data_IF_004942454422
#
_entry.id   IF_004942454422
#
_cell.length_a   1.000
_cell.length_b   1.000
_cell.length_c   1.000
_cell.angle_alpha   90.00
_cell.angle_beta   90.00
_cell.angle_gamma   90.00
#
_symmetry.space_group_name_H-M   'P 1'
#
loop_
_entity.id
_entity.type
_entity.pdbx_description
1 polymer ?
#
# COMPACT_ATOMS: atom_id res chain seq x y z
N UNK A 1 -24.09 32.36 -31.15
CA UNK A 1 -23.82 32.59 -29.26
C UNK A 1 -23.39 31.03 -28.79
N UNK A 2 -22.58 30.27 -28.22
CA UNK A 2 -22.16 29.21 -27.62
C UNK A 2 -22.92 29.81 -26.22
N UNK A 3 -23.61 29.57 -25.90
CA UNK A 3 -24.19 29.29 -24.17
C UNK A 3 -23.46 28.21 -23.51
N UNK A 4 -22.70 29.21 -22.81
CA UNK A 4 -21.82 28.59 -21.74
C UNK A 4 -22.51 27.92 -20.40
N UNK A 5 -23.14 26.65 -20.41
CA UNK A 5 -23.59 25.95 -19.47
C UNK A 5 -22.80 26.17 -18.27
N UNK A 6 -23.19 27.13 -17.09
CA UNK A 6 -22.08 26.94 -15.93
C UNK A 6 -22.34 25.54 -15.56
N UNK A 7 -20.85 24.83 -15.30
CA UNK A 7 -20.77 23.26 -14.55
C UNK A 7 -21.08 23.96 -13.01
N UNK A 8 -22.25 23.40 -12.18
CA UNK A 8 -22.72 23.26 -11.37
C UNK A 8 -21.28 21.99 -10.58
N UNK A 9 -21.01 22.63 -9.42
CA UNK A 9 -19.85 21.84 -8.70
C UNK A 9 -20.89 21.29 -8.19
N UNK A 10 -20.72 19.96 -8.47
CA UNK A 10 -21.66 18.80 -7.88
C UNK A 10 -20.80 18.42 -6.32
N UNK A 11 -20.74 18.58 -5.73
CA UNK A 11 -20.45 18.53 -4.27
C UNK A 11 -20.98 16.84 -3.70
N UNK A 12 -22.10 16.60 -4.11
CA UNK A 12 -22.56 14.90 -3.91
C UNK A 12 -21.38 13.78 -4.24
N UNK A 13 -20.36 14.14 -5.59
CA UNK A 13 -19.23 13.36 -5.51
C UNK A 13 -18.48 13.23 -4.35
N UNK A 14 -18.54 14.20 -3.80
CA UNK A 14 -17.52 14.59 -2.53
C UNK A 14 -17.90 13.35 -1.33
N UNK A 15 -18.70 12.51 -1.31
CA UNK A 15 -19.33 11.80 -0.50
C UNK A 15 -20.00 10.27 -1.14
N UNK A 16 -19.88 10.22 -2.14
CA UNK A 16 -20.59 9.38 -3.27
C UNK A 16 -19.45 8.36 -3.84
N UNK A 17 -18.03 9.04 -4.32
CA UNK A 17 -17.23 8.44 -4.61
C UNK A 17 -16.01 7.86 -3.67
N UNK A 18 -15.69 6.18 -4.01
CA UNK A 18 -14.69 6.04 -3.31
C UNK A 18 -13.37 6.55 -2.72
N UNK A 19 -12.65 7.34 -4.46
CA UNK A 19 -11.71 8.63 -4.38
C UNK A 19 -12.00 9.65 -2.84
N UNK A 20 -12.64 9.61 -2.74
CA UNK A 20 -12.72 10.77 -1.74
C UNK A 20 -13.09 10.26 -0.53
N UNK A 21 -13.50 9.21 0.17
CA UNK A 21 -13.88 8.11 1.33
C UNK A 21 -11.88 8.02 1.92
N UNK A 22 -11.10 7.68 0.46
CA UNK A 22 -10.05 7.38 0.51
C UNK A 22 -9.33 8.69 0.84
N UNK A 23 -9.12 9.62 0.75
CA UNK A 23 -8.70 11.09 1.09
C UNK A 23 -9.12 10.95 2.48
N UNK A 24 -10.71 11.24 3.21
CA UNK A 24 -11.25 11.80 4.51
C UNK A 24 -10.64 10.61 5.15
N UNK A 25 -10.56 9.54 5.03
CA UNK A 25 -9.98 8.94 6.15
C UNK A 25 -8.37 8.72 6.13
N UNK A 26 -7.99 8.76 5.09
CA UNK A 26 -6.30 9.20 4.98
C UNK A 26 -6.09 10.70 6.30
N UNK A 27 -6.70 11.64 5.88
CA UNK A 27 -6.76 13.00 6.61
C UNK A 27 -7.31 12.64 7.60
N UNK A 28 -7.99 12.53 8.29
CA UNK A 28 -8.64 12.17 9.79
C UNK A 28 -7.55 11.08 10.55
N UNK A 29 -6.87 10.46 10.06
CA UNK A 29 -6.00 9.55 10.35
C UNK A 29 -4.90 10.74 10.89
N UNK A 30 -4.72 11.45 9.81
CA UNK A 30 -3.70 12.20 9.55
C UNK A 30 -3.59 13.43 10.33
N UNK A 31 -4.82 14.09 10.77
CA UNK A 31 -5.20 14.90 11.88
C UNK A 31 -5.16 14.30 13.49
N UNK A 32 -5.47 13.21 13.32
CA UNK A 32 -5.47 11.92 14.60
C UNK A 32 -4.15 12.65 15.18
N UNK A 33 -3.16 12.08 14.44
CA UNK A 33 -1.49 12.16 14.46
C UNK A 33 -1.52 13.11 14.74
N UNK A 34 -1.09 14.24 14.40
CA UNK A 34 -0.76 15.41 14.25
C UNK A 34 -0.80 15.69 16.00
N UNK A 35 -1.27 15.52 17.00
CA UNK A 35 -1.61 15.83 18.57
C UNK A 35 -0.09 15.39 18.87
N UNK A 36 0.39 13.89 18.09
CA UNK A 36 1.75 13.85 18.55
C UNK A 36 3.09 14.41 18.62
N UNK A 37 3.01 15.50 17.67
CA UNK A 37 4.12 16.47 17.40
C UNK A 37 4.21 17.20 18.75
N UNK A 38 3.22 17.70 19.18
CA UNK A 38 3.37 17.96 20.49
C UNK A 38 3.13 17.29 21.65
N UNK A 39 3.63 16.08 22.13
CA UNK A 39 3.57 14.55 22.96
C UNK A 39 2.48 14.15 23.20
N UNK A 40 1.04 14.33 22.33
CA UNK A 40 -0.01 14.17 22.64
C UNK A 40 -0.51 12.66 21.88
N UNK A 41 -0.63 11.22 21.93
CA UNK A 41 -0.71 10.89 21.56
C UNK A 41 -1.59 9.85 21.13
N UNK A 42 -2.79 10.82 20.81
CA UNK A 42 -4.01 9.49 20.72
C UNK A 42 -4.50 8.66 19.86
N UNK A 43 -3.15 8.33 19.22
CA UNK A 43 -3.39 6.82 18.26
C UNK A 43 -1.99 6.20 19.19
N UNK A 44 -1.64 6.47 19.79
CA UNK A 44 -0.42 5.76 20.49
C UNK A 44 -0.79 4.06 21.10
N UNK A 45 -1.98 3.98 21.26
CA UNK A 45 -2.47 2.51 21.26
C UNK A 45 -2.32 1.54 20.32
N UNK A 46 -1.57 2.41 18.53
CA UNK A 46 -2.19 1.21 17.68
C UNK A 46 -0.58 0.22 17.64
N UNK A 47 -0.65 -1.13 17.67
CA UNK A 47 0.05 -1.91 17.78
C UNK A 47 0.94 -1.95 16.64
N UNK A 48 2.34 -2.27 17.12
CA UNK A 48 3.32 -2.64 15.59
C UNK A 48 3.80 -4.09 16.24
N UNK A 49 4.27 -4.65 14.96
CA UNK A 49 5.01 -5.92 15.13
C UNK A 49 6.33 -5.40 15.17
N UNK A 50 7.22 -5.85 16.25
CA UNK A 50 8.11 -5.82 15.84
C UNK A 50 8.96 -7.31 15.48
N UNK A 51 8.82 -7.28 14.01
CA UNK A 51 9.49 -7.56 13.15
C UNK A 51 11.63 -7.55 12.59
N UNK A 52 11.81 -8.62 12.73
CA UNK A 52 11.82 -9.80 13.09
C UNK A 52 11.67 -10.01 14.87
N UNK A 53 10.87 -11.50 14.94
CA UNK A 53 10.44 -11.92 16.26
C UNK A 53 10.96 -13.09 16.98
N UNK A 54 11.64 -13.46 17.67
CA UNK A 54 11.94 -15.00 18.57
C UNK A 54 10.46 -15.42 19.53
N UNK A 55 10.58 -14.07 20.48
CA UNK A 55 9.74 -14.25 21.67
C UNK A 55 8.57 -13.87 21.10
N UNK A 56 7.10 -14.47 21.04
CA UNK A 56 5.79 -14.25 21.35
C UNK A 56 5.23 -13.42 22.02
N UNK A 57 5.80 -13.50 23.12
CA UNK A 57 5.49 -12.34 24.10
C UNK A 57 5.84 -10.84 23.68
N UNK A 58 6.87 -10.70 23.57
CA UNK A 58 7.95 -9.19 22.33
C UNK A 58 7.65 -9.30 21.52
N UNK A 59 6.46 -9.91 20.50
CA UNK A 59 6.25 -9.87 19.03
C UNK A 59 5.65 -8.25 18.88
N UNK A 60 4.74 -8.49 19.56
CA UNK A 60 3.63 -6.96 19.54
C UNK A 60 4.33 -5.50 20.51
N UNK A 61 4.42 -4.70 20.13
CA UNK A 61 4.77 -3.65 20.51
C UNK A 61 3.77 -2.52 20.59
N UNK A 62 3.15 -1.94 21.92
CA UNK A 62 2.29 -0.48 21.23
C UNK A 62 3.10 0.63 21.67
N UNK A 63 2.76 1.23 20.60
CA UNK A 63 3.48 2.33 19.91
C UNK A 63 3.95 3.66 20.86
N UNK A 64 2.70 3.86 21.50
CA UNK A 64 2.90 4.96 22.89
C UNK A 64 4.09 4.48 23.63
N UNK A 65 3.85 2.97 24.15
CA UNK A 65 5.22 2.68 25.28
C UNK A 65 6.48 3.06 24.48
N UNK A 66 7.05 2.53 22.92
CA UNK A 66 7.39 2.74 22.93
C UNK A 66 8.43 3.93 22.34
N UNK A 67 7.59 5.08 22.21
CA UNK A 67 7.67 6.05 22.03
C UNK A 67 7.72 7.44 23.30
N UNK A 68 6.90 7.04 24.00
CA UNK A 68 6.35 8.40 24.95
C UNK A 68 6.70 7.89 26.58
N UNK A 69 7.01 6.75 27.00
CA UNK A 69 6.89 6.28 28.13
C UNK A 69 5.55 6.68 29.23
N UNK A 70 4.48 7.49 28.49
CA UNK A 70 4.17 8.56 29.11
C UNK A 70 2.66 7.36 29.93
N UNK A 71 2.78 7.27 31.14
CA UNK A 71 1.60 6.94 32.11
C UNK A 71 0.37 6.41 31.91
N UNK A 72 -0.84 7.15 30.44
CA UNK A 72 -1.60 6.68 29.93
C UNK A 72 -1.48 5.47 29.54
N UNK A 73 -0.35 4.83 28.47
CA UNK A 73 0.20 3.65 27.78
C UNK A 73 0.89 2.59 28.35
N UNK A 74 0.75 2.85 29.46
CA UNK A 74 2.26 1.94 30.36
C UNK A 74 0.99 0.78 30.95
N UNK A 75 1.23 -0.42 30.84
CA UNK A 75 0.76 -1.79 30.70
C UNK A 75 -0.38 -2.16 30.17
N UNK A 76 -0.77 -1.46 29.11
CA UNK A 76 -1.38 -2.11 27.99
C UNK A 76 -1.11 -3.39 27.12
N UNK A 77 -2.48 -3.87 27.49
CA UNK A 77 -1.74 -5.28 26.84
C UNK A 77 -1.70 -5.08 25.41
N UNK A 78 -0.55 -5.62 24.70
CA UNK A 78 -0.62 -6.27 23.36
C UNK A 78 -1.62 -6.44 22.42
N UNK A 79 -2.19 -7.24 23.13
CA UNK A 79 -3.63 -8.14 22.35
C UNK A 79 -4.56 -6.76 22.44
N UNK A 80 -4.81 -6.48 23.76
CA UNK A 80 -5.91 -4.77 23.71
C UNK A 80 -5.58 -4.01 22.59
N UNK A 81 -4.51 -3.82 22.57
CA UNK A 81 -4.15 -2.81 21.12
C UNK A 81 -4.37 -3.36 19.98
N UNK A 82 -4.19 -4.52 20.13
CA UNK A 82 -4.66 -5.40 18.15
C UNK A 82 -6.45 -4.86 18.24
N UNK A 83 -6.85 -4.86 19.22
CA UNK A 83 -8.10 -5.25 19.16
C UNK A 83 -9.06 -4.16 19.03
N UNK A 84 -8.31 -2.57 19.73
CA UNK A 84 -8.77 -1.63 19.67
C UNK A 84 -8.36 -1.41 18.44
N UNK A 85 -7.13 -1.11 17.53
CA UNK A 85 -7.14 -1.18 16.13
C UNK A 85 -8.02 -1.48 15.72
N UNK A 86 -8.33 -3.54 15.48
CA UNK A 86 -9.20 -3.68 14.93
C UNK A 86 -10.32 -3.07 14.74
N UNK A 87 -11.17 -2.58 15.69
CA UNK A 87 -12.69 -2.29 16.11
C UNK A 87 -12.57 -0.53 15.79
N UNK A 88 -10.96 0.07 15.80
CA UNK A 88 -11.09 1.55 15.18
C UNK A 88 -11.08 1.70 13.58
N UNK A 89 -10.54 0.68 13.11
CA UNK A 89 -10.35 0.16 11.63
C UNK A 89 -11.68 0.23 10.79
N UNK A 90 -12.30 -1.13 11.42
CA UNK A 90 -13.42 -1.78 11.33
C UNK A 90 -14.78 -0.75 11.69
N UNK A 91 -14.41 0.57 12.20
CA UNK A 91 -15.50 1.40 12.37
C UNK A 91 -15.30 2.55 11.48
N UNK A 92 -14.65 2.79 11.44
CA UNK A 92 -14.18 4.38 10.71
C UNK A 92 -14.44 3.41 8.67
N UNK A 93 -13.96 2.34 8.47
CA UNK A 93 -13.94 1.43 6.97
C UNK A 93 -15.73 1.18 7.07
N UNK A 94 -16.27 0.48 7.54
CA UNK A 94 -17.88 0.28 8.10
C UNK A 94 -18.59 1.79 7.42
N UNK A 95 -18.32 2.62 8.35
CA UNK A 95 -19.14 4.19 8.28
C UNK A 95 -18.87 4.41 6.59
N UNK A 96 -17.86 4.77 6.34
CA UNK A 96 -17.48 4.82 4.86
C UNK A 96 -18.10 4.14 3.84
N UNK A 97 -17.80 2.73 4.09
CA UNK A 97 -18.78 1.32 3.54
C UNK A 97 -20.02 1.89 3.08
N UNK A 98 -20.68 1.97 4.09
CA UNK A 98 -22.09 2.63 4.78
C UNK A 98 -22.48 3.78 3.68
N UNK A 99 -21.90 4.84 3.62
CA UNK A 99 -21.88 5.81 2.94
C UNK A 99 -21.97 5.91 1.12
N UNK A 100 -20.83 4.97 0.95
CA UNK A 100 -21.06 4.42 -0.50
C UNK A 100 -21.80 3.53 -0.76
N UNK A 101 -22.74 3.16 0.18
CA UNK A 101 -24.06 2.62 -0.50
C UNK A 101 -23.96 0.51 -0.24
N UNK A 102 -22.73 0.63 0.07
CA UNK A 102 -22.31 -1.00 0.60
C UNK A 102 -23.38 -1.62 1.79
N UNK A 103 -23.40 -2.69 2.34
CA UNK A 103 -24.00 -3.25 3.45
C UNK A 103 -23.25 -3.29 3.64
N UNK A 104 -23.40 -2.42 5.64
CA UNK A 104 -22.34 -2.68 6.69
C UNK A 104 -21.72 -3.92 7.23
N UNK A 105 -23.30 -5.07 7.52
CA UNK A 105 -22.96 -5.98 7.82
C UNK A 105 -22.05 -6.93 6.82
N UNK A 106 -22.14 -7.40 5.60
CA UNK A 106 -21.18 -7.82 4.63
C UNK A 106 -20.27 -7.38 4.64
N UNK A 107 -19.71 -6.20 4.60
CA UNK A 107 -18.11 -5.68 4.89
C UNK A 107 -17.72 -5.66 6.07
N UNK A 108 -18.54 -5.34 7.13
CA UNK A 108 -17.87 -5.90 8.60
C UNK A 108 -17.13 -7.15 8.37
N UNK A 109 -18.04 -8.27 7.83
CA UNK A 109 -17.32 -9.91 7.89
C UNK A 109 -16.29 -9.80 7.01
N UNK A 110 -16.56 -8.88 6.09
CA UNK A 110 -15.28 -9.30 5.31
C UNK A 110 -13.95 -8.71 5.54
N UNK A 111 -14.30 -7.60 6.07
CA UNK A 111 -12.99 -6.97 6.85
C UNK A 111 -12.41 -7.75 7.81
N UNK A 112 -12.94 -8.34 8.85
CA UNK A 112 -12.88 -8.90 9.57
C UNK A 112 -12.40 -10.54 9.42
N UNK A 113 -12.47 -11.02 8.43
CA UNK A 113 -12.05 -12.11 7.77
C UNK A 113 -10.26 -11.79 7.21
N UNK A 114 -10.38 -10.67 6.57
CA UNK A 114 -9.30 -9.88 5.81
C UNK A 114 -8.21 -9.46 7.02
N UNK A 115 -8.41 -8.51 7.80
CA UNK A 115 -7.65 -8.61 9.45
C UNK A 115 -7.30 -9.90 9.86
N UNK A 116 -7.79 -10.43 10.35
CA UNK A 116 -7.65 -11.82 11.21
C UNK A 116 -6.45 -12.56 10.24
N UNK A 117 -6.95 -12.71 8.57
CA UNK A 117 -5.71 -13.43 7.81
C UNK A 117 -4.23 -12.49 7.54
N UNK A 118 -4.62 -11.22 7.16
CA UNK A 118 -3.40 -10.53 6.97
C UNK A 118 -2.48 -10.36 8.28
N UNK A 119 -3.07 -9.52 9.20
CA UNK A 119 -2.63 -9.78 10.70
C UNK A 119 -1.92 -10.90 11.16
N UNK A 120 -2.93 -11.98 11.05
CA UNK A 120 -2.37 -13.36 11.75
C UNK A 120 -1.16 -13.70 10.49
N UNK A 121 -0.86 -13.84 9.17
CA UNK A 121 0.43 -14.05 8.58
C UNK A 121 1.42 -12.91 8.34
N UNK A 122 1.04 -11.57 9.01
CA UNK A 122 2.18 -10.91 8.81
C UNK A 122 2.95 -11.37 10.35
N UNK A 123 2.19 -11.58 11.04
CA UNK A 123 2.74 -12.06 12.55
C UNK A 123 3.56 -13.04 12.45
N UNK A 124 2.71 -14.23 11.55
CA UNK A 124 3.73 -15.67 11.59
C UNK A 124 4.85 -15.63 11.16
N UNK A 125 4.85 -14.48 9.31
CA UNK A 125 5.87 -14.31 8.71
C UNK A 125 6.91 -13.45 9.32
N UNK A 126 6.31 -12.50 10.51
CA UNK A 126 7.32 -12.05 11.59
C UNK A 126 8.21 -12.47 11.88
N UNK A 127 7.68 -13.80 12.08
CA UNK A 127 9.21 -14.74 12.66
C UNK A 127 10.77 -14.93 12.38
N UNK A 128 11.56 -14.62 13.44
CA UNK A 128 12.42 -14.59 12.85
C UNK A 128 13.48 -15.27 11.42
N UNK A 129 13.03 -16.75 11.67
CA UNK A 129 13.67 -17.69 10.90
C UNK A 129 12.83 -17.21 9.77
N UNK A 130 12.19 -16.44 9.74
CA UNK A 130 11.26 -16.29 8.39
C UNK A 130 11.60 -14.99 7.49
N UNK A 131 12.15 -14.20 7.89
CA UNK A 131 12.19 -12.52 8.10
C UNK A 131 13.75 -12.04 8.47
N UNK A 132 14.69 -12.58 9.28
CA UNK A 132 16.16 -12.22 9.89
C UNK A 132 16.75 -11.94 8.55
N UNK A 133 17.49 -10.56 8.34
CA UNK A 133 18.58 -10.63 7.46
C UNK A 133 20.21 -10.89 7.94
N UNK A 134 20.98 -11.30 7.55
CA UNK A 134 21.97 -11.76 7.87
C UNK A 134 22.95 -10.66 9.53
N UNK A 135 22.31 -9.75 9.07
CA UNK A 135 22.92 -8.40 9.82
C UNK A 135 22.26 -9.00 11.49
N UNK A 136 21.14 -9.46 11.23
CA UNK A 136 20.57 -9.51 12.66
C UNK A 136 20.79 -10.96 13.07
N UNK A 137 21.39 -11.94 12.29
CA UNK A 137 21.85 -13.17 13.53
C UNK A 137 22.75 -13.16 14.84
N UNK A 138 23.54 -12.37 14.53
CA UNK A 138 24.08 -12.32 16.08
C UNK A 138 23.15 -11.26 16.97
N UNK A 139 22.72 -10.82 16.44
CA UNK A 139 21.27 -10.35 17.75
C UNK A 139 20.52 -10.94 18.31
N UNK A 140 20.05 -11.92 17.42
CA UNK A 140 18.97 -12.49 17.67
C UNK A 140 19.23 -13.91 17.88
N UNK A 141 20.63 -14.18 18.01
CA UNK A 141 21.00 -15.50 18.37
C UNK A 141 20.56 -16.65 17.54
N UNK A 142 20.46 -16.83 16.13
CA UNK A 142 19.99 -17.34 15.28
C UNK A 142 21.27 -17.93 14.23
N UNK A 143 20.93 -19.26 13.85
CA UNK A 143 22.05 -20.09 12.63
C UNK A 143 21.79 -19.68 11.46
N UNK A 144 20.30 -19.38 11.33
CA UNK A 144 19.93 -19.41 9.86
C UNK A 144 18.23 -19.17 9.95
N UNK A 145 17.95 -17.89 8.68
CA UNK A 145 16.61 -17.50 7.80
C UNK A 145 16.71 -17.48 6.45
N UNK A 146 15.69 -17.22 6.31
CA UNK A 146 15.31 -16.63 5.06
C UNK A 146 15.40 -15.35 4.86
N UNK A 147 16.33 -14.50 4.43
CA UNK A 147 16.50 -12.96 4.88
C UNK A 147 15.61 -12.20 3.53
N UNK A 148 14.21 -11.94 3.73
CA UNK A 148 12.92 -12.00 3.05
C UNK A 148 13.44 -10.14 3.54
N UNK A 149 13.76 -9.81 5.22
CA UNK A 149 13.30 -8.49 5.47
C UNK A 149 11.98 -8.11 5.62
N UNK A 150 11.89 -7.14 6.56
CA UNK A 150 10.39 -6.58 7.19
C UNK A 150 9.24 -6.79 6.47
N UNK A 151 9.67 -5.59 4.52
CA UNK A 151 8.64 -5.86 3.90
C UNK A 151 8.56 -6.57 2.92
N UNK A 152 9.75 -8.20 2.90
CA UNK A 152 9.84 -8.92 2.31
C UNK A 152 8.60 -9.88 2.72
N UNK A 153 7.93 -9.79 4.11
CA UNK A 153 6.74 -10.37 3.93
C UNK A 153 5.85 -10.57 3.81
N UNK A 154 5.40 -9.13 2.70
CA UNK A 154 4.57 -9.07 1.68
C UNK A 154 4.46 -10.13 0.65
N UNK A 155 5.70 -10.88 0.53
CA UNK A 155 5.40 -11.66 -0.46
C UNK A 155 5.49 -12.96 -0.37
N UNK A 156 5.57 -13.48 1.27
CA UNK A 156 4.69 -14.46 1.51
C UNK A 156 3.41 -14.05 1.51
N UNK A 157 2.67 -13.44 2.09
CA UNK A 157 1.33 -12.78 2.21
C UNK A 157 0.74 -13.59 0.22
N UNK A 158 1.78 -12.31 -0.65
CA UNK A 158 1.08 -12.29 -1.60
C UNK A 158 1.10 -14.08 -2.64
N UNK A 159 1.89 -14.27 -2.15
CA UNK A 159 2.35 -16.51 -2.84
C UNK A 159 0.96 -16.93 -2.60
N UNK A 160 0.89 -16.59 -0.87
CA UNK A 160 -0.09 -17.37 -0.15
C UNK A 160 -1.51 -17.14 -1.18
N UNK A 161 -2.50 -15.65 -1.04
CA UNK A 161 -3.48 -15.65 -2.12
C UNK A 161 -3.21 -15.65 -3.03
N UNK A 162 -2.20 -15.36 -4.11
CA UNK A 162 -2.50 -16.39 -5.43
C UNK A 162 -2.64 -17.22 -5.09
N UNK A 163 -1.89 -18.70 -4.12
CA UNK A 163 -2.36 -19.85 -3.66
C UNK A 163 -3.60 -20.33 -3.50
N UNK A 164 -4.29 -19.17 -2.67
CA UNK A 164 -5.49 -19.41 -2.09
C UNK A 164 -6.53 -19.10 -3.30
N UNK A 165 -6.21 -18.31 -3.93
CA UNK A 165 -7.17 -17.37 -5.16
C UNK A 165 -7.12 -18.83 -6.58
N UNK A 166 -5.89 -19.29 -6.93
CA UNK A 166 -5.84 -19.71 -7.79
C UNK A 166 -6.17 -21.58 -7.36
N UNK A 167 -5.88 -21.89 -6.65
CA UNK A 167 -6.16 -23.76 -5.86
C UNK A 167 -7.94 -23.94 -5.42
N UNK A 168 -8.00 -22.84 -4.17
CA UNK A 168 -9.06 -23.03 -4.02
C UNK A 168 -10.72 -22.17 -4.04
N UNK A 169 -10.70 -21.10 -4.75
CA UNK A 169 -11.65 -20.63 -5.46
C UNK A 169 -11.38 -20.10 -6.93
N UNK A 170 -10.48 -21.00 -7.83
CA UNK A 170 -10.55 -20.73 -9.13
C UNK A 170 -11.74 -21.45 -9.84
N UNK A 171 -12.40 -22.22 -9.23
CA UNK A 171 -13.98 -23.36 -9.59
C UNK A 171 -15.12 -22.54 -8.64
N UNK A 172 -14.69 -21.41 -7.70
CA UNK A 172 -16.13 -21.10 -6.88
C UNK A 172 -16.02 -19.07 -6.88
N UNK A 173 -17.23 -19.11 -7.37
CA UNK A 173 -17.11 -17.53 -6.83
C UNK A 173 -16.96 -16.96 -5.49
N UNK A 174 -15.93 -16.33 -5.33
CA UNK A 174 -15.68 -15.46 -3.76
C UNK A 174 -16.96 -15.06 -3.65
N UNK A 175 -17.06 -15.32 -2.06
CA UNK A 175 -18.17 -15.44 -1.22
C UNK A 175 -18.31 -14.04 -0.99
N UNK A 176 -19.77 -13.46 -1.67
CA UNK A 176 -20.42 -12.36 -1.50
C UNK A 176 -19.54 -11.27 -0.58
N UNK A 177 -19.56 -12.20 0.83
CA UNK A 177 -18.98 -10.88 1.98
C UNK A 177 -17.45 -10.77 1.68
N UNK A 178 -16.54 -11.56 1.44
CA UNK A 178 -15.29 -11.42 1.05
C UNK A 178 -15.15 -9.87 -0.62
N UNK A 179 -16.20 -10.56 -0.88
CA UNK A 179 -15.99 -9.38 -2.31
C UNK A 179 -16.41 -7.65 -2.49
N UNK A 180 -17.36 -7.76 -0.95
CA UNK A 180 -17.50 -6.84 -0.26
C UNK A 180 -16.61 -6.00 0.40
N UNK A 181 -15.76 -6.90 0.99
CA UNK A 181 -14.40 -6.61 2.09
C UNK A 181 -13.31 -6.47 1.29
N UNK A 182 -12.98 -7.17 0.25
CA UNK A 182 -11.68 -7.23 -0.56
C UNK A 182 -11.88 -5.83 -1.77
N UNK A 183 -11.79 -4.42 -1.02
CA UNK A 183 -11.75 -3.37 -1.89
C UNK A 183 -10.07 -2.85 -1.98
N UNK A 184 -9.39 -3.64 -2.48
CA UNK A 184 -7.66 -3.23 -2.66
C UNK A 184 -7.38 -1.90 -3.26
N UNK A 185 -8.70 -1.20 -4.56
CA UNK A 185 -8.03 -0.08 -4.83
C UNK A 185 -8.41 1.08 -3.44
N UNK A 186 -9.23 1.00 -2.72
CA UNK A 186 -9.94 1.41 -2.09
C UNK A 186 -8.75 1.96 -0.54
N UNK A 187 -8.05 0.83 -0.48
CA UNK A 187 -7.14 0.55 0.74
C UNK A 187 -6.04 1.27 -0.23
N UNK A 188 -5.48 0.81 -1.33
CA UNK A 188 -4.35 1.53 -2.13
C UNK A 188 -4.56 2.85 -1.95
N UNK A 189 -5.72 3.33 -2.03
CA UNK A 189 -5.54 4.81 -1.97
C UNK A 189 -5.73 5.17 -0.89
N UNK A 190 -6.10 5.03 -0.04
CA UNK A 190 -5.71 5.12 1.81
C UNK A 190 -4.46 5.11 2.10
N UNK A 191 -4.03 4.32 1.57
CA UNK A 191 -2.51 3.70 1.88
C UNK A 191 -1.71 5.09 1.50
N UNK A 192 -1.67 5.42 0.09
CA UNK A 192 -0.83 6.39 -0.62
C UNK A 192 -1.53 8.31 0.12
N UNK A 193 -2.69 8.17 0.71
CA UNK A 193 -2.57 9.18 1.25
C UNK A 193 -1.67 9.38 2.68
N UNK A 194 -1.81 8.40 3.78
CA UNK A 194 -0.95 8.26 4.50
C UNK A 194 0.42 8.13 4.48
N UNK A 195 0.88 7.62 3.25
CA UNK A 195 2.20 7.60 2.60
C UNK A 195 2.72 8.87 2.64
N UNK A 196 2.01 9.77 1.81
CA UNK A 196 2.26 10.73 1.57
C UNK A 196 2.46 12.02 3.37
N UNK A 197 1.49 11.71 4.10
CA UNK A 197 1.78 12.27 5.37
C UNK A 197 2.78 11.82 5.74
N UNK A 198 3.19 10.49 5.86
CA UNK A 198 4.04 10.08 6.69
C UNK A 198 5.57 10.71 6.01
N UNK A 199 6.12 10.29 4.55
CA UNK A 199 6.71 11.44 3.90
C UNK A 199 7.13 12.88 3.89
N UNK A 200 6.23 13.53 3.90
CA UNK A 200 5.70 14.60 4.60
C UNK A 200 6.12 15.15 6.13
N UNK A 201 5.86 14.04 7.02
CA UNK A 201 6.52 14.03 8.28
C UNK A 201 8.24 13.98 8.30
N UNK A 202 8.22 12.91 7.72
CA UNK A 202 9.89 12.69 7.73
C UNK A 202 10.62 14.04 7.11
N UNK A 203 10.21 14.69 6.53
CA UNK A 203 10.57 15.47 5.46
C UNK A 203 10.92 17.09 6.56
N UNK A 204 9.97 17.21 7.31
CA UNK A 204 9.97 17.99 8.42
C UNK A 204 11.20 17.82 9.37
N UNK A 205 10.79 16.45 9.66
CA UNK A 205 11.84 16.19 10.97
C UNK A 205 13.56 16.01 10.54
N UNK A 206 13.75 15.97 9.18
CA UNK A 206 15.16 16.56 8.57
C UNK A 206 15.57 17.17 7.78
N UNK A 207 15.32 18.40 8.03
CA UNK A 207 15.37 19.20 7.26
C UNK A 207 16.58 19.52 6.14
N UNK A 208 17.61 19.19 6.47
CA UNK A 208 19.06 18.96 5.88
C UNK A 208 19.11 17.82 5.28
N UNK A 209 18.35 16.20 5.38
CA UNK A 209 17.91 15.33 4.28
C UNK A 209 16.78 15.83 3.37
N UNK A 210 15.97 16.64 3.88
CA UNK A 210 14.68 16.70 3.14
C UNK A 210 15.13 17.47 1.63
N UNK A 211 16.17 18.41 2.17
CA UNK A 211 16.64 18.89 0.37
C UNK A 211 17.39 17.96 -0.46
N UNK A 212 18.13 17.03 -0.11
CA UNK A 212 18.83 15.63 -0.73
C UNK A 212 17.46 14.93 -1.02
N UNK A 213 16.95 14.56 -0.29
CA UNK A 213 15.36 13.87 -1.10
C UNK A 213 14.80 14.39 -1.95
N UNK A 214 14.28 15.96 -1.79
CA UNK A 214 13.43 16.67 -2.86
C UNK A 214 14.51 16.40 -3.99
N UNK A 215 15.74 16.61 -3.48
CA UNK A 215 17.06 16.55 -5.15
C UNK A 215 16.71 15.19 -5.56
N UNK A 216 17.07 14.56 -4.91
CA UNK A 216 17.01 13.19 -5.98
C UNK A 216 16.18 12.79 -6.03
N UNK A 217 14.82 12.88 -5.34
CA UNK A 217 13.80 12.49 -6.06
C UNK A 217 13.13 13.34 -7.64
N UNK A 218 13.75 14.42 -7.65
CA UNK A 218 13.38 15.94 -8.56
C UNK A 218 14.47 14.83 -9.83
N UNK A 219 16.01 14.22 -9.59
CA UNK A 219 16.86 13.67 -10.16
C UNK A 219 16.13 12.61 -10.93
N UNK A 220 15.72 11.59 -9.73
CA UNK A 220 14.69 10.34 -10.37
C UNK A 220 13.54 10.63 -11.20
N UNK A 221 12.68 11.56 -11.29
CA UNK A 221 11.59 11.94 -12.17
C UNK A 221 12.44 12.23 -13.28
N UNK A 222 13.46 13.12 -13.43
CA UNK A 222 14.25 13.72 -14.46
C UNK A 222 14.64 12.78 -15.40
N UNK A 223 15.26 11.97 -14.27
CA UNK A 223 15.90 10.39 -15.08
C UNK A 223 14.90 9.51 -15.81
N UNK A 224 13.65 9.23 -14.89
CA UNK A 224 12.89 8.65 -15.46
C UNK A 224 12.08 9.12 -17.24
N UNK A 225 11.55 10.09 -16.83
CA UNK A 225 11.07 10.74 -17.72
C UNK A 225 12.43 11.16 -19.03
N UNK A 226 13.59 11.22 -19.08
CA UNK A 226 14.44 12.06 -20.10
C UNK A 226 15.15 10.66 -20.57
N UNK A 227 15.40 9.82 -19.79
CA UNK A 227 16.53 8.50 -20.44
C UNK A 227 15.37 7.12 -20.35
N UNK A 228 14.60 6.95 -19.38
CA UNK A 228 13.77 5.72 -19.45
C UNK A 228 12.84 5.41 -20.12
N UNK A 229 11.92 6.49 -20.29
CA UNK A 229 10.98 6.31 -21.33
C UNK A 229 11.84 6.45 -22.65
N UNK A 230 12.72 7.38 -23.31
CA UNK A 230 12.86 7.48 -24.85
C UNK A 230 13.37 6.26 -24.81
N UNK A 231 14.66 5.59 -24.15
CA UNK A 231 14.88 4.13 -24.13
C UNK A 231 13.65 3.15 -24.18
N UNK A 232 13.06 3.18 -23.37
CA UNK A 232 11.76 2.54 -23.66
C UNK A 232 10.99 2.53 -25.05
N UNK A 233 10.87 3.93 -25.42
CA UNK A 233 9.79 4.28 -26.67
C UNK A 233 10.40 3.62 -27.77
N UNK A 234 11.96 4.03 -27.75
CA UNK A 234 12.78 3.36 -28.72
C UNK A 234 12.79 1.71 -29.02
N UNK A 235 13.31 0.81 -27.64
CA UNK A 235 12.96 -0.29 -27.62
C UNK A 235 11.55 -0.86 -28.38
N UNK A 236 10.38 -0.82 -27.66
CA UNK A 236 8.87 -0.56 -28.26
C UNK A 236 8.85 -0.63 -29.30
N UNK A 237 9.37 0.89 -30.46
CA UNK A 237 8.82 0.71 -31.69
C UNK A 237 10.33 0.48 -32.44
N UNK A 238 11.78 0.19 -32.24
CA UNK A 238 12.12 -0.30 -33.62
C UNK A 238 12.23 -1.63 -32.94
N UNK A 239 12.45 -2.12 -32.11
CA UNK A 239 12.79 -3.68 -31.86
C UNK A 239 11.77 -4.35 -31.96
N UNK A 240 10.50 -4.03 -31.08
CA UNK A 240 9.30 -4.56 -30.74
C UNK A 240 8.67 -4.25 -32.05
N UNK A 241 8.89 -3.36 -32.92
CA UNK A 241 7.79 -2.86 -34.20
C UNK A 241 6.48 -2.48 -33.63
N UNK A 242 6.33 -2.04 -32.45
CA UNK A 242 4.99 -1.51 -31.86
C UNK A 242 4.73 -0.20 -32.62
N UNK A 243 3.28 -0.38 -32.60
CA UNK A 243 2.77 1.36 -33.61
C UNK A 243 2.79 2.13 -32.39
N UNK A 244 3.19 3.26 -32.14
CA UNK A 244 3.46 4.90 -31.70
C UNK A 244 2.59 4.38 -30.57
N UNK A 245 1.33 4.11 -30.89
CA UNK A 245 -0.15 4.36 -29.23
C UNK A 245 0.82 3.28 -28.26
N UNK A 246 1.09 1.90 -28.79
CA UNK A 246 1.35 1.17 -27.84
C UNK A 246 2.41 1.29 -27.64
N UNK A 247 3.54 2.02 -28.37
CA UNK A 247 5.10 2.40 -27.73
C UNK A 247 5.14 3.02 -26.86
N UNK A 248 4.07 4.52 -26.83
CA UNK A 248 4.40 5.40 -26.11
C UNK A 248 3.56 5.12 -24.13
N UNK A 249 2.47 4.32 -24.83
CA UNK A 249 1.61 3.80 -23.44
C UNK A 249 2.81 3.07 -22.81
N UNK A 250 3.35 1.96 -22.89
CA UNK A 250 4.07 0.96 -22.83
C UNK A 250 5.30 1.77 -22.31
N UNK A 251 5.67 2.81 -23.09
CA UNK A 251 7.28 3.06 -22.36
C UNK A 251 6.90 4.56 -21.37
N UNK A 252 5.24 4.52 -21.17
CA UNK A 252 5.19 5.53 -20.21
C UNK A 252 5.07 4.76 -18.77
N UNK A 253 4.50 3.46 -19.08
CA UNK A 253 3.90 2.54 -18.00
C UNK A 253 5.44 2.42 -17.16
N UNK A 254 6.45 2.32 -17.95
CA UNK A 254 7.74 1.31 -17.28
C UNK A 254 8.42 2.15 -17.14
N UNK A 255 8.12 3.69 -17.06
CA UNK A 255 9.33 4.56 -16.77
C UNK A 255 8.79 5.31 -15.69
N UNK A 256 7.14 5.18 -15.38
CA UNK A 256 6.61 5.95 -14.00
C UNK A 256 6.16 5.76 -12.73
N UNK A 257 4.31 5.64 -12.81
CA UNK A 257 4.07 4.64 -11.94
C UNK A 257 3.06 3.26 -12.09
N UNK A 258 4.12 2.80 -13.42
CA UNK A 258 2.81 1.61 -14.02
C UNK A 258 2.05 2.13 -14.64
N UNK A 259 0.60 1.10 -14.30
CA UNK A 259 -0.61 1.37 -15.10
C UNK A 259 -1.05 2.71 -14.97
N UNK A 260 -0.95 3.33 -13.81
CA UNK A 260 -1.72 4.56 -13.53
C UNK A 260 -1.12 5.47 -14.99
N UNK A 261 0.25 5.88 -15.47
CA UNK A 261 0.99 6.45 -16.35
C UNK A 261 0.34 5.67 -17.44
N UNK A 262 0.18 4.67 -17.50
CA UNK A 262 0.11 4.00 -18.96
C UNK A 262 -1.52 4.33 -19.27
N UNK A 263 -2.16 4.42 -18.42
CA UNK A 263 -3.80 4.82 -18.61
C UNK A 263 -4.08 6.23 -18.84
N UNK A 264 -3.32 7.08 -17.86
CA UNK A 264 -3.48 8.44 -18.32
C UNK A 264 -2.38 8.76 -19.54
N UNK A 265 -1.45 8.23 -20.04
CA UNK A 265 -0.75 8.44 -21.35
C UNK A 265 -1.67 7.72 -22.49
N UNK A 266 -2.25 6.68 -22.30
CA UNK A 266 -3.17 6.17 -23.61
C UNK A 266 -4.68 7.38 -23.62
N UNK A 267 -4.94 7.71 -22.51
CA UNK A 267 -6.56 9.02 -22.57
C UNK A 267 -5.57 10.01 -23.51
N UNK A 268 -4.29 10.60 -23.10
CA UNK A 268 -4.05 11.50 -23.34
C UNK A 268 -3.96 12.07 -25.13
N UNK A 269 -3.44 10.54 -25.80
CA UNK A 269 -2.89 10.49 -27.15
C UNK A 269 -4.08 9.42 -27.73
N UNK A 270 -5.49 9.36 -27.63
CA UNK A 270 -6.41 8.68 -27.81
C UNK A 270 -6.33 7.44 -28.20
N UNK A 271 -5.71 6.82 -27.39
CA UNK A 271 -5.48 5.28 -27.82
C UNK A 271 -6.81 4.43 -27.62
N UNK A 272 -6.83 2.99 -28.10
CA UNK A 272 -8.01 2.32 -28.01
C UNK A 272 -8.12 1.76 -26.23
N UNK A 273 -8.95 1.80 -25.85
CA UNK A 273 -9.26 0.77 -24.48
C UNK A 273 -8.58 0.01 -24.09
N UNK A 274 -8.33 -0.49 -25.48
CA UNK A 274 -7.11 -2.28 -25.14
C UNK A 274 -5.99 -2.28 -25.23
N UNK A 275 -5.46 -1.23 -25.66
CA UNK A 275 -4.14 -0.51 -25.11
C UNK A 275 -3.87 -0.55 -24.15
N UNK A 276 -4.50 0.54 -22.98
CA UNK A 276 -4.11 0.71 -21.24
C UNK A 276 -4.21 -0.35 -20.97
N UNK A 277 -5.65 -1.37 -21.19
CA UNK A 277 -5.78 -2.87 -20.40
C UNK A 277 -4.63 -3.81 -20.90
N UNK A 278 -4.71 -4.17 -21.82
CA UNK A 278 -3.31 -4.96 -22.28
C UNK A 278 -2.16 -4.35 -21.26
N UNK A 279 -1.56 -3.56 -21.88
CA UNK A 279 0.00 -3.01 -21.27
C UNK A 279 -0.08 -2.63 -19.53
N UNK A 280 -1.14 -2.50 -19.15
CA UNK A 280 -1.33 -2.49 -17.67
C UNK A 280 -1.09 -4.09 -17.01
N UNK A 281 -1.79 -4.90 -17.96
CA UNK A 281 -1.71 -6.42 -17.50
C UNK A 281 -0.36 -6.77 -17.34
N UNK A 282 0.36 -6.72 -18.73
CA UNK A 282 1.75 -6.94 -18.89
C UNK A 282 2.46 -6.38 -17.55
N UNK A 283 2.30 -4.92 -17.78
CA UNK A 283 2.79 -4.69 -16.03
C UNK A 283 3.21 -5.20 -14.65
N UNK A 284 1.61 -5.42 -14.59
CA UNK A 284 0.74 -6.18 -13.14
C UNK A 284 1.73 -7.82 -13.08
N UNK A 285 1.85 -8.50 -14.18
CA UNK A 285 2.12 -9.47 -14.25
C UNK A 285 3.91 -9.52 -14.13
N UNK A 286 4.64 -8.71 -14.66
CA UNK A 286 6.10 -8.48 -14.28
C UNK A 286 6.94 -7.82 -13.33
N UNK A 287 5.65 -7.10 -12.55
CA UNK A 287 5.57 -6.13 -11.30
C UNK A 287 5.60 -7.68 -10.32
N UNK A 288 4.57 -8.44 -10.66
CA UNK A 288 4.53 -9.76 -9.52
C UNK A 288 5.56 -10.54 -9.44
N UNK A 289 5.95 -11.21 -10.71
CA UNK A 289 7.43 -11.89 -10.72
C UNK A 289 8.27 -10.94 -10.38
N UNK A 290 8.93 -9.80 -10.52
CA UNK A 290 9.71 -8.98 -10.21
C UNK A 290 9.97 -8.49 -7.88
N UNK A 291 8.58 -8.72 -7.28
CA UNK A 291 8.27 -8.65 -6.42
C UNK A 291 8.67 -9.89 -5.67
N UNK A 292 8.71 -10.78 -6.29
CA UNK A 292 8.42 -12.67 -5.55
C UNK A 292 10.35 -12.53 -6.42
N UNK A 293 10.96 -11.91 -7.21
CA UNK A 293 12.19 -12.68 -7.29
C UNK A 293 13.57 -11.73 -6.89
N UNK A 294 13.83 -10.39 -6.92
CA UNK A 294 14.14 -9.71 -6.67
C UNK A 294 14.61 -9.10 -5.18
N UNK A 295 14.07 -9.65 -4.21
CA UNK A 295 14.35 -9.84 -3.10
C UNK A 295 15.55 -10.77 -2.73
N UNK A 296 15.32 -11.95 -3.08
CA UNK A 296 16.61 -13.24 -3.41
C UNK A 296 17.35 -12.40 -4.04
N UNK A 297 17.82 -12.16 -5.31
CA UNK A 297 18.88 -11.38 -5.91
C UNK A 297 19.79 -10.12 -5.02
N UNK A 298 18.70 -9.39 -4.24
CA UNK A 298 19.74 -8.06 -3.58
C UNK A 298 20.19 -8.97 -2.57
N UNK A 299 19.45 -10.15 -1.43
CA UNK A 299 20.00 -10.97 -0.19
C UNK A 299 21.56 -11.65 -0.35
N UNK A 300 21.86 -12.08 -1.57
CA UNK A 300 22.75 -12.00 -1.47
C UNK A 300 23.98 -10.79 -1.88
#
# INVERSE_FOLDING_TARGET
MATQTSVKVDWSSLWKKEDWWALWIGLLIFFLSLPGYYGIYLLGWVPRVAAPWINPSKSVVVVGQALTMTKAYLGLNPVLSILFFYLFLLAILTIAAKAMGHSARRFAAGFTIMFILTFGFWWLFGYAYFNATPDQYAKLHITWSIPVGADGILIYILIIGLIISNLIFYKRKLPAVLETGARTEWYIKTAIVLLGALVGAASLRYISLAVTLVERSLIAIVAAYLIYWPISYVISYKLFKLDIKWAATLASGVSICGVSAAIATAAAIGAPSIVPATVASIIVLFAAIELVILPFIAAT
#
